data_IF_743326143772
#
_entry.id   IF_743326143772
#
_cell.length_a   1.000
_cell.length_b   1.000
_cell.length_c   1.000
_cell.angle_alpha   90.00
_cell.angle_beta   90.00
_cell.angle_gamma   90.00
#
_symmetry.space_group_name_H-M   'P 1'
#
loop_
_entity.id
_entity.type
_entity.pdbx_description
1 polymer ?
#
# COMPACT_ATOMS: atom_id res chain seq x y z
N UNK A 1 -18.56 14.88 8.28
CA UNK A 1 -18.36 16.20 8.57
C UNK A 1 -16.62 16.56 7.14
N UNK A 2 -16.58 16.85 6.52
CA UNK A 2 -15.53 17.29 5.76
C UNK A 2 -14.05 17.57 6.65
N UNK A 3 -13.15 17.01 6.83
CA UNK A 3 -11.91 17.54 7.16
C UNK A 3 -11.66 19.02 7.32
N UNK A 4 -10.90 19.85 7.85
CA UNK A 4 -10.49 21.28 7.29
C UNK A 4 -9.26 20.35 5.81
N UNK A 5 -8.97 21.46 5.37
CA UNK A 5 -8.01 20.91 4.01
C UNK A 5 -6.76 22.08 4.45
N UNK A 6 -5.56 21.29 4.37
CA UNK A 6 -4.47 22.35 4.55
C UNK A 6 -3.75 22.12 2.84
N UNK A 7 -4.37 22.90 2.08
CA UNK A 7 -3.72 22.97 0.54
C UNK A 7 -2.80 23.60 0.74
N UNK A 8 -1.61 22.27 -0.02
CA UNK A 8 -0.46 23.37 -0.71
C UNK A 8 -0.25 22.88 -2.05
N UNK A 9 -0.15 23.59 -3.35
CA UNK A 9 -0.29 23.64 -4.61
C UNK A 9 1.33 24.12 -4.88
N UNK A 10 1.73 23.17 -6.14
CA UNK A 10 2.85 23.78 -7.06
C UNK A 10 2.71 23.37 -8.36
N UNK A 11 2.50 24.29 -9.42
CA UNK A 11 2.66 24.61 -10.80
C UNK A 11 0.97 23.78 -11.57
N UNK A 12 0.21 23.17 -10.31
CA UNK A 12 -0.82 22.80 -11.09
C UNK A 12 -2.08 23.43 -11.49
N UNK A 13 -2.43 23.21 -12.63
CA UNK A 13 -4.09 23.73 -13.20
C UNK A 13 -4.70 24.88 -11.75
N UNK A 14 -5.71 25.52 -12.24
CA UNK A 14 -7.43 25.79 -11.31
C UNK A 14 -8.26 24.29 -11.38
N UNK A 15 -8.35 23.68 -12.37
CA UNK A 15 -9.07 22.86 -13.07
C UNK A 15 -8.49 21.77 -12.41
N UNK A 16 -7.32 21.21 -12.49
CA UNK A 16 -6.88 19.91 -12.10
C UNK A 16 -6.95 19.88 -10.17
N UNK A 17 -6.61 21.23 -9.56
CA UNK A 17 -6.73 21.65 -8.32
C UNK A 17 -8.40 21.31 -7.30
N UNK A 18 -9.66 22.12 -8.49
CA UNK A 18 -10.58 21.94 -7.97
C UNK A 18 -11.55 20.12 -8.44
N UNK A 19 -10.66 19.68 -9.49
CA UNK A 19 -11.24 18.06 -9.41
C UNK A 19 -10.54 17.49 -8.61
N UNK A 20 -9.60 17.40 -7.96
CA UNK A 20 -8.75 16.63 -6.93
C UNK A 20 -9.04 17.02 -5.37
N UNK A 21 -9.60 18.06 -5.42
CA UNK A 21 -10.65 18.66 -4.27
C UNK A 21 -11.40 17.92 -3.94
N UNK A 22 -12.52 18.00 -4.77
CA UNK A 22 -13.90 17.50 -5.32
C UNK A 22 -14.22 16.05 -5.38
N UNK A 23 -12.87 15.57 -5.14
CA UNK A 23 -12.70 14.04 -5.34
C UNK A 23 -12.00 13.36 -3.71
N UNK A 24 -11.47 14.17 -3.09
CA UNK A 24 -11.49 14.08 -1.87
C UNK A 24 -12.42 14.65 -0.69
N UNK A 25 -13.03 15.52 -1.02
CA UNK A 25 -14.04 16.32 -0.50
C UNK A 25 -15.38 14.91 -0.30
N UNK A 26 -15.66 14.46 -1.38
CA UNK A 26 -16.54 13.52 -2.02
C UNK A 26 -16.55 12.20 -1.30
N UNK A 27 -14.58 11.54 -0.80
CA UNK A 27 -14.82 10.30 -0.55
C UNK A 27 -14.68 10.91 1.02
N UNK A 28 -14.62 11.95 1.70
CA UNK A 28 -14.74 12.19 3.14
C UNK A 28 -16.33 12.12 3.41
N UNK A 29 -17.00 12.74 2.55
CA UNK A 29 -18.54 12.97 2.71
C UNK A 29 -19.28 11.56 2.96
N UNK A 30 -18.60 10.69 2.00
CA UNK A 30 -19.21 9.31 1.92
C UNK A 30 -18.57 8.20 3.16
N UNK A 31 -17.52 8.55 3.50
CA UNK A 31 -16.39 7.17 4.41
C UNK A 31 -16.72 7.79 5.60
N UNK A 32 -17.25 6.71 6.28
CA UNK A 32 -16.75 6.82 7.80
C UNK A 32 -15.86 7.58 8.36
N UNK A 33 -15.64 8.73 8.58
CA UNK A 33 -14.26 9.06 9.70
C UNK A 33 -14.25 9.74 10.95
N UNK A 34 -13.40 9.97 11.39
CA UNK A 34 -12.97 11.05 12.54
C UNK A 34 -12.16 12.49 12.43
N UNK A 35 -11.37 11.94 11.80
CA UNK A 35 -10.13 13.49 10.59
C UNK A 35 -10.83 14.50 10.91
N UNK A 36 -10.04 15.40 11.67
CA UNK A 36 -10.69 16.66 11.81
C UNK A 36 -10.22 17.56 10.73
N UNK A 37 -8.65 17.08 10.51
CA UNK A 37 -7.35 17.92 9.64
C UNK A 37 -7.04 17.22 8.76
N UNK A 38 -6.78 17.41 7.39
CA UNK A 38 -5.58 16.76 6.03
C UNK A 38 -5.17 17.79 5.05
N UNK A 39 -3.66 17.30 5.47
CA UNK A 39 -2.77 18.06 4.26
C UNK A 39 -3.25 17.63 2.56
N UNK A 40 -3.38 18.06 1.96
CA UNK A 40 -3.17 18.02 0.31
C UNK A 40 -2.47 19.17 -0.29
N UNK A 41 -1.22 18.16 -0.73
CA UNK A 41 -0.28 18.77 -1.76
C UNK A 41 -0.43 18.23 -3.26
N UNK A 42 -0.45 19.70 -3.81
CA UNK A 42 -0.65 18.85 -5.51
C UNK A 42 0.58 19.25 -5.90
N UNK A 43 1.02 18.55 -6.87
CA UNK A 43 2.20 18.87 -7.66
C UNK A 43 1.81 18.71 -9.18
N UNK A 44 2.09 19.52 -10.27
CA UNK A 44 2.17 19.14 -11.41
C UNK A 44 3.06 18.24 -11.34
N UNK A 45 4.28 18.38 -11.78
CA UNK A 45 5.59 17.54 -11.55
C UNK A 45 5.47 16.61 -10.54
N UNK A 46 5.75 15.19 -11.21
CA UNK A 46 6.18 14.01 -10.20
C UNK A 46 7.14 14.10 -9.56
N UNK A 47 8.85 14.39 -10.36
CA UNK A 47 9.74 14.50 -9.31
C UNK A 47 9.81 15.90 -8.07
N UNK A 48 9.03 17.28 -8.39
CA UNK A 48 8.69 17.80 -7.08
C UNK A 48 7.76 17.39 -6.08
N UNK A 49 7.13 16.13 -6.45
CA UNK A 49 6.06 15.41 -5.24
C UNK A 49 7.10 14.62 -4.73
N UNK A 50 7.93 13.72 -5.10
CA UNK A 50 8.82 12.96 -5.01
C UNK A 50 10.09 13.60 -3.68
N UNK A 51 10.52 14.78 -4.53
CA UNK A 51 11.28 15.43 -3.50
C UNK A 51 10.89 16.14 -2.53
N UNK A 52 9.75 16.53 -2.36
CA UNK A 52 8.48 17.19 -1.14
C UNK A 52 8.57 15.81 -0.03
N UNK A 53 7.74 14.29 -0.73
CA UNK A 53 7.95 13.34 0.06
C UNK A 53 9.46 13.13 0.67
N UNK A 54 10.52 12.57 0.01
CA UNK A 54 11.66 12.91 0.55
C UNK A 54 12.21 13.58 2.02
N UNK A 55 11.75 15.50 1.16
CA UNK A 55 11.98 16.06 2.48
C UNK A 55 11.37 15.54 3.99
N UNK A 56 10.13 15.25 3.83
CA UNK A 56 9.49 14.69 5.12
C UNK A 56 9.67 13.91 5.30
N UNK A 57 10.17 12.74 4.77
CA UNK A 57 10.74 11.52 5.33
C UNK A 57 12.14 11.79 6.07
N UNK A 58 13.04 12.33 5.75
CA UNK A 58 14.13 12.71 6.22
C UNK A 58 13.73 13.40 7.56
N UNK A 59 12.42 14.37 7.12
CA UNK A 59 12.66 15.12 8.61
C UNK A 59 12.09 14.71 10.13
N UNK A 60 10.93 14.08 9.27
CA UNK A 60 10.35 12.16 10.33
C UNK A 60 11.55 10.83 10.85
N UNK A 61 12.83 11.30 10.33
CA UNK A 61 13.58 10.09 10.65
C UNK A 61 13.06 8.69 9.99
N UNK A 62 12.15 8.79 9.25
CA UNK A 62 12.38 7.20 8.29
C UNK A 62 13.35 6.30 7.89
N UNK A 63 13.55 5.18 8.39
CA UNK A 63 14.52 4.22 8.21
C UNK A 63 14.71 3.46 7.34
N UNK A 64 13.30 2.98 7.18
CA UNK A 64 12.95 2.23 6.12
C UNK A 64 13.59 2.72 4.71
N UNK A 65 13.90 1.74 3.94
CA UNK A 65 13.91 1.53 2.45
C UNK A 65 12.76 2.17 1.23
N UNK A 66 13.08 2.66 0.60
CA UNK A 66 12.63 3.74 -0.13
C UNK A 66 12.00 2.36 -1.82
N UNK A 67 10.99 2.12 -0.98
CA UNK A 67 10.13 1.04 -1.66
C UNK A 67 8.88 1.77 -2.42
N UNK A 68 8.58 2.83 -2.36
CA UNK A 68 7.56 3.85 -2.94
C UNK A 68 7.49 4.78 -3.74
N UNK A 69 8.66 4.59 -4.47
CA UNK A 69 8.87 5.61 -5.43
C UNK A 69 7.95 5.72 -6.86
N UNK A 70 7.45 4.89 -6.84
CA UNK A 70 6.33 5.17 -7.85
C UNK A 70 5.14 5.20 -7.99
N UNK A 71 4.53 5.25 -6.74
CA UNK A 71 3.09 5.68 -6.79
C UNK A 71 2.40 7.00 -7.28
N UNK A 72 0.82 6.60 -7.53
CA UNK A 72 0.19 8.01 -8.22
C UNK A 72 0.22 9.02 -7.49
N UNK A 73 -0.41 8.69 -6.53
CA UNK A 73 -1.10 9.45 -5.33
C UNK A 73 -0.04 8.47 -3.94
N UNK A 74 -0.15 9.35 -2.75
CA UNK A 74 0.39 9.25 -1.69
C UNK A 74 -0.19 9.73 -0.34
N UNK A 75 -0.33 8.77 0.55
CA UNK A 75 -0.74 9.26 1.80
C UNK A 75 0.59 8.65 2.69
N UNK A 76 0.17 9.50 3.69
CA UNK A 76 1.29 9.69 4.99
C UNK A 76 1.34 10.50 5.98
N UNK A 77 1.58 10.15 7.32
CA UNK A 77 1.47 10.29 8.55
C UNK A 77 2.13 10.88 9.51
N UNK A 78 3.61 11.07 8.88
CA UNK A 78 5.16 10.74 9.43
C UNK A 78 4.94 12.14 10.41
N UNK A 79 4.53 13.23 10.23
CA UNK A 79 4.42 14.56 10.75
C UNK A 79 3.50 14.67 12.09
N UNK A 80 2.53 13.55 12.33
CA UNK A 80 1.31 13.98 12.88
C UNK A 80 0.00 14.11 12.27
N UNK A 81 0.15 14.61 10.93
CA UNK A 81 -1.37 15.03 10.47
C UNK A 81 -1.23 14.07 9.27
N UNK A 82 -2.74 13.71 8.71
CA UNK A 82 -2.43 12.76 7.35
C UNK A 82 -2.27 13.59 6.28
N UNK A 83 -1.62 13.32 5.50
CA UNK A 83 -1.16 14.08 4.30
C UNK A 83 -1.38 13.23 2.90
N UNK A 84 -2.13 13.60 1.81
CA UNK A 84 -2.05 12.82 0.80
C UNK A 84 -1.35 14.04 -0.02
N UNK A 85 -0.49 13.50 -1.04
CA UNK A 85 0.81 14.06 -2.00
C UNK A 85 -0.20 13.39 -3.32
N UNK A 86 -0.39 14.39 -4.25
CA UNK A 86 -0.37 14.10 -5.37
C UNK A 86 0.04 14.41 -6.71
N UNK A 87 0.45 13.72 -8.00
CA UNK A 87 1.18 14.13 -9.22
C UNK A 87 0.10 14.38 -10.16
N UNK A 88 -0.11 15.46 -11.03
CA UNK A 88 -0.81 15.74 -11.09
C UNK A 88 -0.60 15.41 -13.05
N UNK A 89 1.02 15.46 -13.20
CA UNK A 89 1.81 14.68 -14.35
C UNK A 89 1.44 13.05 -14.18
N UNK A 90 1.30 11.93 -13.17
CA UNK A 90 0.75 10.90 -12.98
C UNK A 90 -0.38 10.68 -13.09
N UNK A 91 -1.01 11.04 -12.58
CA UNK A 91 -2.87 11.11 -12.87
C UNK A 91 -3.11 11.51 -14.13
N UNK A 92 -2.37 11.96 -14.57
CA UNK A 92 -3.04 12.39 -16.17
C UNK A 92 -2.01 11.22 -17.03
N UNK A 93 -1.54 10.70 -16.65
CA UNK A 93 -1.33 9.02 -17.47
C UNK A 93 -2.14 8.41 -17.67
N UNK A 94 -3.88 8.21 -16.54
CA UNK A 94 -4.28 7.44 -16.31
C UNK A 94 -5.69 7.82 -17.15
N UNK A 95 -6.51 6.58 -17.41
CA UNK A 95 -8.18 6.89 -17.61
C UNK A 95 -8.55 7.81 -16.11
N UNK A 96 -9.42 9.24 -16.34
CA UNK A 96 -9.52 10.12 -15.18
C UNK A 96 -10.53 9.15 -13.88
N UNK A 97 -11.26 8.18 -14.02
CA UNK A 97 -12.04 7.27 -13.53
C UNK A 97 -10.66 6.35 -12.34
N UNK A 98 -9.93 6.05 -12.92
CA UNK A 98 -8.83 5.32 -12.93
C UNK A 98 -8.09 6.56 -11.78
N UNK A 99 -7.25 7.33 -12.05
CA UNK A 99 -6.83 8.37 -11.46
C UNK A 99 -7.93 8.74 -10.19
N UNK A 100 -9.21 8.57 -9.95
CA UNK A 100 -10.09 9.18 -9.08
C UNK A 100 -9.98 8.58 -8.03
N UNK A 101 -9.98 6.81 -8.26
CA UNK A 101 -10.12 5.79 -7.82
C UNK A 101 -8.58 5.79 -6.76
N UNK A 102 -7.12 6.11 -7.68
CA UNK A 102 -5.98 6.15 -7.20
C UNK A 102 -5.73 7.07 -5.77
N UNK A 103 -6.75 8.29 -5.96
CA UNK A 103 -6.85 9.33 -4.52
C UNK A 103 -7.93 8.92 -3.54
N UNK A 104 -8.91 8.40 -3.97
CA UNK A 104 -9.59 7.85 -3.33
C UNK A 104 -9.08 6.68 -2.38
N UNK A 105 -8.21 5.78 -2.97
CA UNK A 105 -7.44 4.58 -2.24
C UNK A 105 -6.39 5.56 -0.75
N UNK A 106 -5.73 6.43 -1.42
CA UNK A 106 -5.34 7.63 -0.84
C UNK A 106 -5.92 8.44 0.43
N UNK A 107 -7.38 8.44 0.06
CA UNK A 107 -8.46 8.60 0.81
C UNK A 107 -8.88 8.11 2.06
N UNK A 108 -8.88 6.75 1.83
CA UNK A 108 -9.10 5.78 2.53
C UNK A 108 -7.78 5.62 3.82
N UNK A 109 -6.57 5.29 2.92
CA UNK A 109 -5.16 5.09 4.44
C UNK A 109 -5.70 6.55 5.34
N UNK A 110 -5.66 7.65 4.49
CA UNK A 110 -5.66 8.68 5.25
C UNK A 110 -7.04 8.86 6.66
N UNK A 111 -8.44 7.96 6.23
CA UNK A 111 -9.02 7.37 7.35
C UNK A 111 -8.73 6.75 8.61
N UNK A 112 -8.14 5.63 7.95
CA UNK A 112 -8.16 4.18 8.60
C UNK A 112 -6.56 4.50 9.71
N UNK A 113 -5.38 4.84 8.74
CA UNK A 113 -4.13 5.21 8.64
C UNK A 113 -3.51 6.70 9.29
N UNK A 114 -4.28 7.47 9.29
CA UNK A 114 -3.64 9.07 9.23
C UNK A 114 -2.96 9.43 10.29
N UNK A 115 -2.65 8.26 11.84
CA UNK A 115 -2.54 8.75 12.98
C UNK A 115 -0.63 8.11 12.79
N UNK A 116 -0.06 8.73 13.62
CA UNK A 116 1.70 8.63 13.29
C UNK A 116 1.83 6.87 13.77
N UNK A 117 0.95 6.49 14.75
CA UNK A 117 0.95 5.21 15.67
C UNK A 117 1.43 4.22 14.13
N UNK A 118 0.55 4.27 13.25
CA UNK A 118 0.63 3.63 11.78
C UNK A 118 2.00 3.60 11.18
N UNK A 119 2.70 4.49 11.18
CA UNK A 119 4.27 4.63 11.16
C UNK A 119 5.12 4.28 12.14
N UNK A 120 4.82 4.35 13.52
CA UNK A 120 5.86 3.77 14.29
C UNK A 120 5.41 1.97 14.75
N UNK A 121 5.56 1.16 14.08
CA UNK A 121 5.77 -0.16 13.89
C UNK A 121 6.75 -0.62 14.24
N UNK A 122 7.12 -1.56 15.68
CA UNK A 122 7.84 -2.36 15.80
C UNK A 122 8.00 -3.43 15.33
N UNK A 123 9.79 -4.26 15.12
CA UNK A 123 9.28 -5.86 14.10
C UNK A 123 8.45 -6.53 14.76
N UNK A 124 7.82 -6.91 13.83
CA UNK A 124 6.54 -8.20 14.56
C UNK A 124 7.82 -9.51 15.13
N UNK A 125 6.97 -10.16 16.58
CA UNK A 125 7.69 -11.20 16.59
C UNK A 125 8.42 -12.55 16.04
N UNK A 126 7.68 -12.86 14.81
CA UNK A 126 8.00 -13.67 14.15
C UNK A 126 9.28 -12.91 12.87
N UNK A 127 9.12 -11.70 12.96
CA UNK A 127 10.53 -11.44 12.25
C UNK A 127 11.86 -10.92 13.63
N UNK A 128 11.78 -11.02 13.95
CA UNK A 128 12.77 -10.93 15.29
C UNK A 128 13.49 -12.30 15.46
N UNK A 129 12.50 -13.20 15.51
CA UNK A 129 13.12 -14.57 15.50
C UNK A 129 14.05 -15.02 14.61
N UNK A 130 12.81 -14.29 13.29
CA UNK A 130 13.61 -14.73 12.31
C UNK A 130 15.00 -14.29 11.96
N UNK A 131 15.28 -12.73 12.60
CA UNK A 131 16.24 -12.15 12.53
C UNK A 131 17.92 -13.02 13.53
N UNK A 132 17.34 -13.65 14.76
CA UNK A 132 18.07 -14.48 15.53
C UNK A 132 19.04 -15.68 14.42
N UNK A 133 17.65 -16.17 14.12
CA UNK A 133 17.73 -17.67 13.42
C UNK A 133 18.84 -17.35 12.35
N UNK A 134 18.07 -16.20 11.01
CA UNK A 134 19.03 -16.33 9.50
C UNK A 134 19.77 -15.13 9.60
N UNK A 135 20.48 -14.54 11.09
CA UNK A 135 21.42 -13.64 11.24
C UNK A 135 21.43 -12.49 10.52
N UNK A 136 20.03 -12.02 10.22
CA UNK A 136 19.79 -10.92 9.41
C UNK A 136 19.64 -9.50 10.12
N UNK A 137 19.64 -8.66 10.02
CA UNK A 137 20.17 -6.89 10.98
C UNK A 137 18.79 -6.37 10.87
N UNK A 138 18.96 -5.59 12.11
CA UNK A 138 17.88 -4.27 12.32
C UNK A 138 17.10 -4.14 11.16
N UNK A 139 17.53 -2.99 10.61
CA UNK A 139 17.55 -2.67 9.06
C UNK A 139 16.47 -3.49 8.29
N UNK A 140 17.24 -4.39 8.17
CA UNK A 140 16.25 -5.63 7.12
C UNK A 140 15.15 -6.20 7.83
N UNK A 141 15.01 -6.19 8.73
CA UNK A 141 13.63 -6.64 9.78
C UNK A 141 12.76 -5.11 9.38
N UNK A 142 13.12 -3.81 9.85
CA UNK A 142 12.24 -3.09 9.36
C UNK A 142 11.56 -2.73 7.98
N UNK A 143 12.43 -3.33 7.21
CA UNK A 143 12.07 -3.24 5.86
C UNK A 143 10.98 -4.48 5.37
N UNK A 144 11.13 -5.46 6.28
CA UNK A 144 10.34 -6.50 6.33
C UNK A 144 9.17 -6.34 7.35
N UNK A 145 9.18 -5.41 7.62
CA UNK A 145 7.93 -5.05 8.91
C UNK A 145 7.16 -3.68 7.75
N UNK A 146 8.24 -2.98 7.22
CA UNK A 146 7.26 -1.85 6.01
C UNK A 146 6.43 -2.52 4.99
N UNK A 147 7.02 -3.46 4.33
CA UNK A 147 6.61 -4.20 3.04
C UNK A 147 4.88 -4.74 3.60
N UNK A 148 5.02 -5.78 4.97
CA UNK A 148 4.11 -6.20 5.58
C UNK A 148 2.80 -5.00 5.95
N UNK A 149 3.08 -4.20 6.36
CA UNK A 149 2.86 -2.87 7.10
C UNK A 149 1.96 -2.46 5.79
N UNK A 150 2.37 -2.41 4.92
CA UNK A 150 1.76 -1.31 3.36
C UNK A 150 0.85 -2.53 2.83
N UNK A 151 1.14 -4.16 2.50
CA UNK A 151 0.17 -4.62 2.56
C UNK A 151 -1.01 -5.00 3.20
N UNK A 152 -0.69 -4.98 4.60
CA UNK A 152 -2.09 -4.83 5.28
C UNK A 152 -3.08 -4.17 5.31
N UNK A 153 -2.31 -2.23 4.80
CA UNK A 153 -3.32 -1.35 5.21
C UNK A 153 -3.83 -1.23 3.86
N UNK A 154 -3.43 -1.60 2.50
CA UNK A 154 -3.99 -1.88 1.08
C UNK A 154 -5.01 -2.19 1.31
N UNK A 155 -5.25 -4.06 1.81
CA UNK A 155 -6.42 -4.99 2.61
C UNK A 155 -7.29 -3.93 3.36
N UNK A 156 -7.10 -3.09 4.17
CA UNK A 156 -8.23 -2.62 4.86
C UNK A 156 -8.57 -1.22 4.49
N UNK A 157 -7.77 -0.60 3.29
CA UNK A 157 -7.96 0.62 2.30
C UNK A 157 -9.61 -0.08 1.29
N UNK A 158 -8.79 -0.97 1.03
CA UNK A 158 -9.89 -1.54 -0.49
C UNK A 158 -11.00 -2.16 0.22
N UNK A 159 -11.10 -2.83 1.22
CA UNK A 159 -12.04 -3.03 2.73
C UNK A 159 -12.62 -2.20 2.74
N UNK A 160 -12.61 -1.13 2.76
CA UNK A 160 -13.67 0.02 3.61
C UNK A 160 -14.34 0.48 2.05
N UNK A 161 -13.30 1.01 1.20
CA UNK A 161 -14.44 1.16 -0.09
C UNK A 161 -14.94 0.64 -0.66
N UNK A 162 -14.72 -0.52 -0.80
CA UNK A 162 -15.59 -1.50 -1.62
C UNK A 162 -16.89 -1.66 -0.52
N UNK A 163 -16.64 -1.42 0.88
CA UNK A 163 -17.95 -1.19 1.43
C UNK A 163 -18.82 -0.12 1.27
N UNK A 164 -18.18 1.36 0.97
CA UNK A 164 -19.02 2.75 1.27
C UNK A 164 -18.45 3.25 -0.60
N UNK A 165 -19.58 2.20 -1.55
CA UNK A 165 -19.77 3.02 -2.62
C UNK A 165 -19.33 3.15 -3.67
N UNK A 166 -17.63 2.42 -3.33
CA UNK A 166 -16.23 2.33 -4.17
C UNK A 166 -16.23 1.61 -4.90
N UNK A 167 -17.65 0.11 -4.93
CA UNK A 167 -17.11 -1.25 -5.50
C UNK A 167 -16.12 -0.94 -6.96
N UNK A 168 -17.23 -0.45 -7.77
CA UNK A 168 -16.78 -0.16 -8.90
C UNK A 168 -15.18 0.27 -9.77
N UNK A 169 -15.08 1.33 -8.54
CA UNK A 169 -13.66 1.86 -8.82
C UNK A 169 -12.66 1.12 -8.34
N UNK A 170 -12.82 0.43 -6.79
CA UNK A 170 -11.89 -0.49 -6.62
C UNK A 170 -11.53 -2.07 -7.31
N UNK A 171 -12.40 -2.55 -7.86
CA UNK A 171 -12.54 -3.15 -9.13
C UNK A 171 -11.27 -3.11 -9.73
N UNK A 172 -11.80 -1.93 -11.15
CA UNK A 172 -10.75 -1.24 -12.07
C UNK A 172 -9.28 -0.86 -11.69
N UNK A 173 -9.37 -0.34 -10.07
CA UNK A 173 -8.29 0.03 -9.49
C UNK A 173 -7.11 -1.44 -9.15
N UNK A 174 -7.66 -2.45 -8.80
CA UNK A 174 -7.46 -3.78 -8.86
C UNK A 174 -6.71 -4.07 -10.22
N UNK A 175 -7.80 -4.24 -11.35
CA UNK A 175 -7.14 -4.36 -12.50
C UNK A 175 -5.91 -3.78 -13.33
N UNK A 176 -6.22 -2.50 -12.80
CA UNK A 176 -5.02 -1.87 -13.02
C UNK A 176 -3.64 -2.66 -12.59
N UNK A 177 -3.59 -2.75 -11.37
CA UNK A 177 -2.30 -3.07 -10.62
C UNK A 177 -1.81 -4.58 -11.25
N UNK A 178 -2.86 -5.44 -11.43
CA UNK A 178 -2.96 -6.71 -12.14
C UNK A 178 -2.32 -6.64 -13.44
N UNK A 179 -2.66 -5.83 -14.55
CA UNK A 179 -2.20 -5.60 -15.63
C UNK A 179 -0.79 -4.89 -15.69
N UNK A 180 -0.63 -3.93 -14.82
CA UNK A 180 1.27 -3.30 -14.61
C UNK A 180 1.75 -4.61 -14.19
N UNK A 181 1.31 -5.78 -13.43
CA UNK A 181 1.75 -6.78 -13.44
C UNK A 181 3.00 -6.97 -12.44
N UNK A 182 3.95 -8.03 -12.84
CA UNK A 182 4.77 -8.11 -12.00
C UNK A 182 6.02 -7.50 -12.37
N UNK A 183 7.40 -7.20 -11.87
CA UNK A 183 8.24 -6.97 -11.95
C UNK A 183 9.45 -7.80 -12.19
N UNK A 184 9.38 -9.13 -13.51
CA UNK A 184 9.13 -10.11 -14.06
C UNK A 184 11.36 -10.32 -14.00
N UNK A 185 11.68 -9.19 -14.50
CA UNK A 185 13.15 -8.37 -14.31
C UNK A 185 13.70 -8.61 -12.88
N UNK A 186 13.36 -8.06 -12.41
CA UNK A 186 13.69 -7.51 -11.18
C UNK A 186 13.93 -9.33 -10.11
N UNK A 187 12.35 -9.68 -10.90
CA UNK A 187 12.51 -11.17 -10.10
C UNK A 187 13.75 -11.94 -10.57
N UNK A 188 13.65 -12.52 -11.65
CA UNK A 188 15.04 -12.99 -12.28
C UNK A 188 16.40 -12.47 -11.77
N UNK A 189 16.68 -11.43 -11.39
CA UNK A 189 18.04 -10.75 -10.82
C UNK A 189 17.75 -11.16 -9.06
N UNK A 190 16.78 -11.02 -8.57
CA UNK A 190 17.16 -11.69 -7.05
C UNK A 190 16.37 -12.66 -6.71
N UNK A 191 15.78 -13.60 -7.48
CA UNK A 191 15.82 -15.24 -7.27
C UNK A 191 17.18 -15.97 -6.89
N UNK A 192 18.08 -15.90 -7.41
CA UNK A 192 19.53 -16.36 -6.72
C UNK A 192 19.73 -16.00 -5.19
N UNK A 193 19.24 -14.47 -4.96
CA UNK A 193 20.05 -13.91 -3.74
C UNK A 193 18.67 -14.27 -2.44
N UNK A 194 19.23 -14.90 -1.71
CA UNK A 194 18.05 -15.03 -0.40
C UNK A 194 17.69 -13.82 -0.02
N UNK A 195 18.42 -13.06 0.43
CA UNK A 195 17.54 -11.14 1.76
C UNK A 195 17.23 -10.59 0.06
N UNK A 196 17.43 -10.44 -1.06
CA UNK A 196 16.45 -9.97 -2.02
C UNK A 196 15.27 -10.49 -2.40
N UNK A 197 15.57 -11.50 -2.57
CA UNK A 197 14.09 -12.36 -2.95
C UNK A 197 13.61 -12.82 -1.71
N UNK A 198 13.62 -12.49 -0.52
CA UNK A 198 12.53 -12.61 0.76
C UNK A 198 12.34 -10.81 0.75
N UNK A 199 12.60 -10.37 0.24
CA UNK A 199 12.27 -8.86 0.31
C UNK A 199 11.24 -8.75 -0.69
N UNK A 200 11.91 -8.77 -1.84
CA UNK A 200 10.65 -9.43 -3.26
C UNK A 200 9.51 -9.67 -2.78
N UNK A 201 9.80 -11.09 -2.12
CA UNK A 201 8.36 -11.58 -2.40
C UNK A 201 7.45 -11.25 -0.95
N UNK A 202 7.97 -10.58 -0.16
CA UNK A 202 7.23 -9.81 1.28
C UNK A 202 6.65 -7.92 0.33
N UNK A 203 6.92 -7.86 -0.75
CA UNK A 203 6.65 -6.52 -1.40
C UNK A 203 5.52 -7.36 -2.51
N UNK A 204 5.61 -8.71 -3.27
CA UNK A 204 4.57 -9.14 -3.73
C UNK A 204 3.37 -9.28 -2.79
N UNK A 205 2.92 -9.27 -1.66
CA UNK A 205 2.51 -9.13 -0.68
C UNK A 205 1.05 -8.18 -0.92
N UNK A 206 1.68 -7.25 -1.39
CA UNK A 206 0.61 -5.87 -1.49
C UNK A 206 -0.81 -5.96 -2.41
N UNK A 207 -0.69 -6.16 -3.88
CA UNK A 207 -1.55 -6.40 -4.75
C UNK A 207 -2.30 -7.59 -4.41
N UNK A 208 -1.47 -8.61 -3.70
CA UNK A 208 -2.62 -10.28 -3.39
C UNK A 208 -3.97 -9.47 -2.68
N UNK A 209 -3.23 -8.41 -1.10
CA UNK A 209 -3.85 -7.98 -0.21
C UNK A 209 -5.09 -7.06 -0.81
N UNK A 210 -4.84 -6.33 -1.76
CA UNK A 210 -5.58 -4.83 -1.78
C UNK A 210 -6.24 -5.91 -2.94
N UNK A 211 -6.18 -6.50 -3.73
CA UNK A 211 -7.53 -7.36 -4.37
C UNK A 211 -8.24 -7.95 -3.74
N UNK A 212 -7.98 -9.26 -2.25
CA UNK A 212 -8.62 -9.99 -1.65
C UNK A 212 -9.70 -9.52 -0.91
N UNK A 213 -9.85 -8.32 -0.82
CA UNK A 213 -11.59 -7.76 -0.07
C UNK A 213 -12.39 -8.05 -1.56
N UNK A 214 -12.06 -7.68 -2.98
CA UNK A 214 -12.85 -7.90 -4.04
C UNK A 214 -13.25 -9.39 -4.11
N UNK A 215 -12.54 -10.13 -4.02
CA UNK A 215 -13.08 -11.49 -4.16
C UNK A 215 -14.00 -12.12 -3.94
N UNK A 216 -15.14 -11.81 -4.72
CA UNK A 216 -16.93 -12.38 -3.92
C UNK A 216 -16.98 -12.63 -5.83
N UNK A 217 -18.31 -13.51 -6.09
CA UNK A 217 -18.91 -14.27 -6.74
C UNK A 217 -18.94 -13.41 -8.19
N UNK A 218 -18.71 -12.33 -8.07
CA UNK A 218 -18.93 -11.25 -9.23
C UNK A 218 -17.69 -10.82 -9.60
N UNK A 219 -16.59 -10.79 -9.31
CA UNK A 219 -15.25 -10.41 -9.43
C UNK A 219 -14.58 -11.95 -9.12
N UNK A 220 -14.70 -12.74 -9.56
CA UNK A 220 -13.98 -14.20 -9.77
C UNK A 220 -12.91 -14.24 -10.72
N UNK A 221 -13.08 -13.12 -11.42
CA UNK A 221 -11.91 -12.72 -12.84
C UNK A 221 -10.38 -11.85 -12.08
N UNK A 222 -10.63 -11.46 -11.29
CA UNK A 222 -9.42 -11.21 -10.44
C UNK A 222 -8.82 -12.12 -9.76
N UNK A 223 -9.23 -13.35 -9.40
CA UNK A 223 -8.59 -14.18 -9.22
C UNK A 223 -7.69 -15.12 -10.15
N UNK A 224 -8.22 -15.00 -11.30
CA UNK A 224 -7.61 -15.76 -12.51
C UNK A 224 -6.45 -14.85 -12.90
N UNK A 225 -6.35 -13.60 -12.79
CA UNK A 225 -5.65 -12.29 -13.23
C UNK A 225 -4.64 -12.76 -12.12
N UNK A 226 -4.89 -12.39 -10.92
CA UNK A 226 -4.28 -12.40 -9.67
C UNK A 226 -3.07 -13.56 -10.08
N UNK A 227 -3.74 -14.58 -10.12
CA UNK A 227 -3.19 -16.12 -10.91
C UNK A 227 -1.87 -15.77 -11.55
N UNK A 228 -2.41 -15.45 -12.76
CA UNK A 228 -1.55 -14.71 -14.18
C UNK A 228 -0.39 -13.64 -13.70
N UNK A 229 -0.50 -12.98 -13.10
CA UNK A 229 0.20 -12.23 -12.14
C UNK A 229 1.22 -12.78 -11.83
N UNK A 230 0.88 -13.46 -10.71
CA UNK A 230 2.06 -13.94 -10.08
C UNK A 230 2.68 -15.69 -10.27
N UNK A 231 1.89 -15.85 -11.57
CA UNK A 231 2.38 -16.91 -12.45
C UNK A 231 4.35 -17.15 -12.69
N UNK A 232 4.91 -16.18 -12.93
CA UNK A 232 6.32 -15.97 -13.03
C UNK A 232 7.39 -16.15 -11.66
N UNK A 233 6.39 -15.99 -10.72
CA UNK A 233 6.98 -17.11 -9.18
C UNK A 233 7.19 -18.22 -9.05
N UNK A 234 6.79 -18.93 -9.78
CA UNK A 234 6.51 -21.02 -9.77
C UNK A 234 6.05 -20.75 -8.57
N UNK A 235 6.72 -21.65 -7.74
CA UNK A 235 5.81 -22.62 -6.55
C UNK A 235 5.81 -21.51 -5.60
N UNK A 236 6.37 -20.27 -5.12
CA UNK A 236 5.70 -18.91 -4.13
C UNK A 236 4.53 -18.46 -5.17
N UNK A 237 3.89 -18.81 -6.06
CA UNK A 237 2.46 -17.99 -6.59
C UNK A 237 1.37 -18.56 -5.63
N UNK A 238 1.22 -19.75 -5.15
CA UNK A 238 0.74 -20.54 -4.28
C UNK A 238 0.87 -20.19 -3.00
N UNK A 239 2.48 -20.65 -2.69
CA UNK A 239 2.53 -20.01 -1.19
C UNK A 239 2.22 -18.14 -0.78
N UNK A 240 2.07 -17.50 -1.61
CA UNK A 240 1.73 -15.87 -1.60
C UNK A 240 0.20 -15.81 -1.18
N UNK A 241 -0.84 -16.77 -2.25
CA UNK A 241 -2.12 -17.05 -2.11
C UNK A 241 -3.02 -17.29 -1.24
N UNK A 242 -1.90 -18.20 -0.52
CA UNK A 242 -2.00 -19.09 0.93
C UNK A 242 -2.16 -18.13 1.97
N UNK A 243 -0.81 -17.47 2.24
CA UNK A 243 -0.10 -16.08 3.02
C UNK A 243 -1.59 -15.28 3.39
N UNK A 244 -1.86 -14.67 2.19
CA UNK A 244 -3.20 -13.85 2.07
C UNK A 244 -4.23 -14.40 2.45
N UNK A 245 -4.90 -15.38 2.19
CA UNK A 245 -5.85 -15.95 2.61
C UNK A 245 -6.00 -16.42 4.52
N UNK A 246 -5.07 -16.99 4.70
CA UNK A 246 -5.06 -17.41 5.79
C UNK A 246 -5.03 -16.12 7.08
N UNK A 247 -3.95 -14.90 6.03
CA UNK A 247 -4.15 -13.97 7.19
C UNK A 247 -5.68 -13.31 6.81
N UNK A 248 -5.91 -13.17 6.02
CA UNK A 248 -7.19 -12.28 5.70
C UNK A 248 -8.52 -12.78 6.47
N UNK A 249 -8.62 -14.32 6.43
CA UNK A 249 -9.70 -14.96 6.99
C UNK A 249 -9.52 -14.48 9.15
N UNK A 250 -8.05 -14.10 9.41
CA UNK A 250 -7.71 -13.68 11.12
C UNK A 250 -8.01 -12.65 10.84
N UNK A 251 -7.95 -11.86 10.41
CA UNK A 251 -8.10 -10.26 10.35
C UNK A 251 -9.32 -9.78 10.92
N UNK A 252 -8.93 -8.44 11.78
CA UNK A 252 -9.63 -7.98 13.00
C UNK A 252 -9.48 -6.26 12.53
N UNK A 253 -10.27 -5.56 13.38
CA UNK A 253 -10.26 -3.71 13.41
C UNK A 253 -8.77 -3.58 13.74
N UNK A 254 -8.17 -4.17 14.09
CA UNK A 254 -6.72 -3.97 14.88
C UNK A 254 -5.27 -3.91 13.73
N UNK A 255 -5.24 -3.13 12.90
CA UNK A 255 -3.80 -2.81 11.81
C UNK A 255 -2.67 -3.71 12.59
N UNK A 256 -2.66 -3.64 13.82
CA UNK A 256 -1.04 -3.64 14.40
C UNK A 256 -1.42 -5.57 14.64
N UNK A 257 -2.08 -6.16 15.08
CA UNK A 257 -2.58 -7.36 15.17
C UNK A 257 -2.63 -7.85 13.63
N UNK A 258 -3.60 -7.60 13.03
CA UNK A 258 -3.18 -8.16 11.19
C UNK A 258 -1.56 -7.94 10.59
N UNK A 259 -0.88 -7.05 11.14
CA UNK A 259 0.42 -7.07 10.44
C UNK A 259 1.53 -8.30 11.16
N UNK A 260 1.07 -8.24 12.72
CA UNK A 260 1.50 -9.73 13.30
C UNK A 260 1.20 -10.59 12.77
N UNK A 261 0.18 -11.19 12.45
CA UNK A 261 -0.74 -12.42 11.67
C UNK A 261 0.33 -12.90 10.63
N UNK A 262 -0.09 -11.41 9.77
CA UNK A 262 0.78 -11.40 8.35
C UNK A 262 2.20 -11.86 8.77
N UNK A 263 3.15 -11.10 9.20
CA UNK A 263 4.38 -11.41 9.30
C UNK A 263 4.73 -12.75 10.17
N UNK A 264 3.97 -13.83 11.45
CA UNK A 264 3.78 -15.01 11.55
C UNK A 264 3.57 -16.13 10.23
N UNK A 265 2.31 -15.82 9.69
CA UNK A 265 2.07 -16.80 8.52
C UNK A 265 3.15 -16.53 7.28
N UNK A 266 3.66 -15.61 6.84
CA UNK A 266 4.33 -15.09 5.96
C UNK A 266 6.14 -15.96 6.24
N UNK A 267 6.38 -16.05 7.99
CA UNK A 267 8.08 -16.75 8.05
C UNK A 267 7.27 -17.52 7.89
N UNK A 268 6.61 -18.47 8.31
CA UNK A 268 6.54 -19.94 8.66
C UNK A 268 6.10 -20.30 6.95
N UNK A 269 5.51 -19.81 6.07
CA UNK A 269 5.35 -20.39 4.50
C UNK A 269 6.32 -19.91 3.91
N UNK A 270 7.42 -18.60 3.79
CA UNK A 270 7.96 -18.41 2.83
C UNK A 270 9.41 -17.91 3.45
N UNK A 271 9.50 -16.83 4.36
CA UNK A 271 10.92 -16.44 4.48
C UNK A 271 12.01 -17.40 5.42
N UNK A 272 11.06 -18.42 6.16
CA UNK A 272 12.09 -19.36 6.69
C UNK A 272 12.47 -20.71 5.22
N UNK A 273 12.09 -20.67 3.90
CA UNK A 273 12.59 -21.49 2.92
C UNK A 273 13.58 -20.22 2.45
N UNK A 274 13.24 -19.04 2.22
CA UNK A 274 14.02 -18.41 1.59
C UNK A 274 15.58 -18.21 2.29
N UNK A 275 15.33 -17.63 3.26
CA UNK A 275 16.83 -17.04 4.40
C UNK A 275 17.37 -18.44 5.13
N UNK A 276 16.54 -19.49 5.57
CA UNK A 276 17.57 -20.62 5.91
C UNK A 276 18.30 -21.60 5.11
#
# INVERSE_FOLDING_TARGET
MNPRILLKVKGASRSDVEHILQVIKECYTTLPHKVDAVEVNIFQESSDALSFLAAQSNAAGVKSSGFDEDFYAYHHAWLGLPSITVSVEKLNTLPQSLADACIRHEVAHSVLHGEIRYYVIPAPPAYRSLGETCRVGDDYLLDLTYLTSIAVKDYEATKLLYSHSYRVDQVRYAEHLLDVGLETTLWKIVETHPQAKALFLTGCLKVPFCVKPLLDQENIHLQMKLESCLQPLGEYQKLLIEVVDEAAERFANDTYNNIQITAEIHCEKILKRVLA
#
